data_IF_186094333565
#
_entry.id   IF_186094333565
#
_cell.length_a   1.000
_cell.length_b   1.000
_cell.length_c   1.000
_cell.angle_alpha   90.00
_cell.angle_beta   90.00
_cell.angle_gamma   90.00
#
_symmetry.space_group_name_H-M   'P 1'
#
loop_
_entity.id
_entity.type
_entity.pdbx_description
1 polymer ?
#
# COMPACT_ATOMS: atom_id res chain seq x y z
N UNK A 1 11.78 2.07 11.14
CA UNK A 1 11.27 3.61 10.00
C UNK A 1 11.77 2.93 9.27
N UNK A 2 12.09 3.08 7.32
CA UNK A 2 12.68 2.90 6.67
C UNK A 2 13.74 3.16 6.32
N UNK A 3 15.00 2.51 6.31
CA UNK A 3 16.31 2.87 5.73
C UNK A 3 17.13 3.78 4.57
N UNK A 4 16.82 4.79 4.96
CA UNK A 4 17.70 5.30 3.43
C UNK A 4 19.22 5.21 3.19
N UNK A 5 19.65 3.95 2.85
CA UNK A 5 20.69 3.56 2.49
C UNK A 5 20.75 4.19 0.87
N UNK A 6 22.16 3.80 0.91
CA UNK A 6 22.69 4.10 -0.70
C UNK A 6 21.39 3.23 -1.51
N UNK A 7 21.63 1.96 -1.11
CA UNK A 7 21.02 0.95 -2.28
C UNK A 7 19.31 1.07 -1.76
N UNK A 8 18.78 1.02 -0.35
CA UNK A 8 17.23 1.31 -0.92
C UNK A 8 16.62 2.48 -1.85
N UNK A 9 17.49 3.62 -1.55
CA UNK A 9 17.21 4.66 -2.29
C UNK A 9 17.02 4.45 -3.94
N UNK A 10 18.49 3.68 -4.46
CA UNK A 10 18.31 3.30 -6.02
C UNK A 10 17.28 2.22 -6.58
N UNK A 11 17.04 1.58 -5.04
CA UNK A 11 15.56 0.60 -5.77
C UNK A 11 14.08 1.05 -5.62
N UNK A 12 13.78 2.13 -4.73
CA UNK A 12 12.72 2.83 -3.95
C UNK A 12 12.21 4.02 -4.67
N UNK A 13 13.54 4.64 -5.04
CA UNK A 13 13.44 6.26 -4.15
C UNK A 13 12.72 6.79 -5.77
N UNK A 14 10.88 7.33 -5.83
CA UNK A 14 10.57 7.67 -6.47
C UNK A 14 10.16 6.74 -7.95
N UNK A 15 9.61 5.78 -7.75
CA UNK A 15 8.84 4.61 -8.43
C UNK A 15 7.85 5.42 -9.04
N UNK A 16 7.71 5.21 -10.26
CA UNK A 16 5.99 5.31 -10.95
C UNK A 16 5.22 4.57 -10.78
N UNK A 17 5.63 3.03 -10.09
CA UNK A 17 3.95 2.27 -9.68
C UNK A 17 5.06 1.43 -8.79
N UNK A 18 4.64 1.25 -7.13
CA UNK A 18 4.91 -0.10 -6.40
C UNK A 18 3.22 -0.84 -6.20
N UNK A 19 3.69 -2.18 -6.20
CA UNK A 19 2.45 -3.13 -6.24
C UNK A 19 3.41 -3.84 -4.99
N UNK A 20 1.96 -3.92 -3.80
CA UNK A 20 2.66 -4.54 -2.68
C UNK A 20 1.03 -5.64 -1.75
N UNK A 21 1.43 -6.64 -1.00
CA UNK A 21 0.60 -7.25 -0.53
C UNK A 21 0.17 -6.20 0.82
N UNK A 22 -1.44 -6.32 0.79
CA UNK A 22 -2.17 -5.36 2.14
C UNK A 22 -3.20 -6.04 2.13
N UNK A 23 -2.77 -7.22 2.65
CA UNK A 23 -4.13 -8.33 2.91
C UNK A 23 -4.68 -7.96 4.40
N UNK A 24 -4.22 -7.10 4.64
CA UNK A 24 -4.35 -6.84 6.26
C UNK A 24 -4.77 -5.55 6.72
N UNK A 25 -6.26 -5.20 7.45
CA UNK A 25 -6.34 -3.85 8.37
C UNK A 25 -4.81 -3.90 9.38
N UNK A 26 -4.83 -2.75 9.55
CA UNK A 26 -3.67 -2.51 10.69
C UNK A 26 -3.83 -3.38 12.51
N UNK A 27 -4.97 -3.40 12.25
CA UNK A 27 -5.39 -4.23 13.42
C UNK A 27 -4.98 -5.66 13.64
N UNK A 28 -5.35 -6.17 12.56
CA UNK A 28 -4.72 -7.71 12.14
C UNK A 28 -3.84 -7.50 12.23
N UNK A 29 -2.74 -7.43 10.97
CA UNK A 29 -1.62 -6.76 11.29
C UNK A 29 -0.66 -6.79 12.46
N UNK A 30 -1.27 -6.06 13.35
CA UNK A 30 -0.79 -6.56 14.66
C UNK A 30 -0.92 -7.83 15.34
N UNK A 31 -2.40 -8.27 15.11
CA UNK A 31 -2.51 -9.19 15.80
C UNK A 31 -1.80 -10.40 15.30
N UNK A 32 -1.51 -10.30 13.55
CA UNK A 32 -0.67 -11.52 13.18
C UNK A 32 0.49 -11.45 12.47
N UNK A 33 1.37 -10.34 12.93
CA UNK A 33 2.89 -9.63 12.70
C UNK A 33 3.44 -11.00 12.54
N UNK A 34 3.21 -11.99 12.82
CA UNK A 34 4.21 -13.20 12.34
C UNK A 34 4.12 -13.71 11.26
N UNK A 35 2.81 -13.76 10.70
CA UNK A 35 1.89 -14.14 9.64
C UNK A 35 3.21 -14.21 7.63
N UNK A 36 3.44 -12.73 8.14
CA UNK A 36 4.66 -12.58 6.67
C UNK A 36 3.45 -11.43 5.70
N UNK A 37 2.75 -10.61 6.34
CA UNK A 37 1.64 -10.20 5.24
C UNK A 37 1.34 -8.57 5.92
N UNK A 38 1.56 -7.91 4.68
CA UNK A 38 1.30 -6.36 5.17
C UNK A 38 0.19 -5.63 5.16
N UNK A 39 0.05 -4.81 5.85
CA UNK A 39 -1.44 -4.31 6.39
C UNK A 39 -1.65 -2.58 4.86
N UNK A 40 -2.47 -2.60 4.50
CA UNK A 40 -3.08 -1.30 4.01
C UNK A 40 -1.86 0.22 4.30
N UNK A 41 -2.32 0.69 5.24
CA UNK A 41 -1.24 1.36 6.47
C UNK A 41 -0.04 1.58 5.84
N UNK A 42 1.02 0.64 6.33
CA UNK A 42 2.24 -0.15 5.98
C UNK A 42 2.54 0.37 4.29
N UNK A 43 1.50 -0.18 3.44
CA UNK A 43 1.94 -0.10 2.49
C UNK A 43 1.20 1.59 1.73
N UNK A 44 0.93 1.89 2.74
CA UNK A 44 0.76 4.03 1.68
C UNK A 44 2.01 4.47 2.70
N UNK A 45 2.58 4.21 4.02
CA UNK A 45 3.49 4.79 4.77
C UNK A 45 4.64 4.40 3.89
N UNK A 46 5.23 3.29 3.32
CA UNK A 46 6.14 3.08 2.71
C UNK A 46 6.37 3.58 0.80
N UNK A 47 5.40 3.76 0.28
CA UNK A 47 4.84 4.79 -1.15
C UNK A 47 5.58 5.99 -0.58
N UNK A 48 4.63 6.34 0.55
CA UNK A 48 4.97 8.11 0.49
C UNK A 48 6.66 8.15 1.27
N UNK A 49 6.62 7.55 1.91
CA UNK A 49 8.27 7.48 2.89
C UNK A 49 9.28 7.80 0.90
N UNK A 50 8.82 6.68 0.19
CA UNK A 50 9.69 6.80 -0.78
C UNK A 50 9.85 7.25 -2.41
N UNK A 51 8.27 8.54 -2.30
CA UNK A 51 7.19 9.20 -3.32
C UNK A 51 7.53 8.69 -4.37
N UNK A 52 6.59 7.70 -4.12
CA UNK A 52 6.16 6.81 -5.11
C UNK A 52 4.83 7.30 -6.55
N UNK A 53 4.45 7.23 -7.47
CA UNK A 53 3.43 7.64 -7.92
C UNK A 53 2.22 7.30 -7.82
N UNK A 54 2.25 5.78 -7.61
CA UNK A 54 1.15 5.13 -7.30
C UNK A 54 1.88 3.78 -6.53
N UNK A 55 0.19 3.60 -5.56
CA UNK A 55 0.71 2.12 -5.20
C UNK A 55 -0.88 1.51 -5.22
N UNK A 56 -0.54 0.08 -5.50
CA UNK A 56 -1.58 -1.20 -6.00
C UNK A 56 -1.54 -2.20 -4.72
N UNK A 57 -2.90 -1.90 -4.22
CA UNK A 57 -2.98 -2.73 -3.36
C UNK A 57 -3.43 -3.82 -3.88
N UNK A 58 -2.69 -5.20 -3.23
CA UNK A 58 -3.00 -6.73 -4.15
C UNK A 58 -2.70 -7.27 -3.06
N UNK A 59 -2.73 -8.85 -3.07
CA UNK A 59 -2.89 -10.26 -1.90
C UNK A 59 -3.85 -9.76 -0.96
N UNK A 60 -5.17 -9.49 -1.37
CA UNK A 60 -6.16 -9.02 -0.26
C UNK A 60 -6.26 -10.79 0.41
N UNK A 61 -7.23 -9.79 2.12
CA UNK A 61 -7.44 -11.23 2.35
C UNK A 61 -8.89 -12.25 1.76
N UNK A 62 -8.65 -13.58 1.75
CA UNK A 62 -9.57 -13.73 1.26
C UNK A 62 -11.02 -13.89 1.44
N UNK A 63 -11.08 -13.67 2.68
CA UNK A 63 -12.67 -13.54 3.27
C UNK A 63 -13.00 -12.43 3.90
N UNK A 64 -12.79 -11.62 2.56
CA UNK A 64 -13.07 -9.81 2.56
C UNK A 64 -13.91 -9.58 1.41
N UNK A 65 -14.67 -9.21 1.73
CA UNK A 65 -15.83 -9.19 0.44
C UNK A 65 -15.52 -7.57 -0.36
N UNK A 66 -16.41 -6.82 -1.07
CA UNK A 66 -15.72 -6.21 -2.18
C UNK A 66 -16.52 -5.08 -1.30
N UNK A 67 -16.88 -4.62 -0.49
CA UNK A 67 -17.28 -3.53 0.78
C UNK A 67 -15.92 -3.04 1.36
N UNK A 68 -15.86 -4.57 2.31
CA UNK A 68 -14.59 -3.93 2.98
C UNK A 68 -13.51 -3.72 2.27
N UNK A 69 -13.41 -4.52 1.21
CA UNK A 69 -11.84 -3.88 0.30
C UNK A 69 -12.15 -2.23 0.11
N UNK A 70 -13.50 -1.91 -0.28
CA UNK A 70 -13.62 -0.44 -0.74
C UNK A 70 -13.47 0.29 0.37
N UNK A 71 -13.94 -0.06 1.51
CA UNK A 71 -13.81 0.63 2.65
C UNK A 71 -11.98 1.24 3.36
N UNK A 72 -11.14 -0.29 2.96
CA UNK A 72 -9.93 -0.43 3.28
C UNK A 72 -9.67 0.38 2.02
N UNK A 73 -9.69 0.66 0.95
CA UNK A 73 -9.04 1.73 -0.03
C UNK A 73 -9.86 3.42 0.51
N UNK A 74 -10.75 3.44 0.54
CA UNK A 74 -11.06 4.28 1.25
C UNK A 74 -10.53 4.91 2.58
N UNK A 75 -10.08 4.04 3.32
CA UNK A 75 -9.05 4.40 4.87
C UNK A 75 -7.66 4.59 3.88
N UNK A 76 -6.91 3.69 3.01
CA UNK A 76 -6.19 4.20 2.69
C UNK A 76 -5.80 5.90 2.07
N UNK A 77 -6.61 5.97 1.36
CA UNK A 77 -6.48 7.29 0.83
C UNK A 77 -6.81 8.47 1.45
N UNK A 78 -7.57 8.46 2.40
CA UNK A 78 -7.63 9.26 3.42
C UNK A 78 -6.32 9.56 4.17
N UNK A 79 -5.83 8.50 4.25
CA UNK A 79 -4.31 8.43 5.05
C UNK A 79 -3.59 9.21 4.17
N UNK A 80 -3.27 8.64 3.41
CA UNK A 80 -2.43 8.98 2.27
C UNK A 80 -2.40 10.57 2.14
N UNK A 81 -4.02 11.22 2.25
CA UNK A 81 -3.67 12.61 2.06
C UNK A 81 -4.02 13.42 3.51
N UNK A 82 -4.26 12.75 4.69
CA UNK A 82 -3.51 13.38 6.20
C UNK A 82 -2.06 13.42 6.17
N UNK A 83 -1.36 12.69 5.50
CA UNK A 83 -0.17 12.66 5.87
C UNK A 83 0.89 13.36 4.86
N UNK A 84 0.51 13.96 3.71
CA UNK A 84 1.10 14.65 2.65
C UNK A 84 0.34 15.38 1.35
N UNK A 85 0.70 15.92 0.72
CA UNK A 85 0.11 16.95 0.00
C UNK A 85 0.37 16.21 -1.07
N UNK A 86 1.70 15.40 -1.55
CA UNK A 86 1.79 14.31 -2.53
C UNK A 86 0.81 13.59 -3.11
N UNK A 87 0.69 14.05 -4.32
CA UNK A 87 -0.64 12.90 -5.00
C UNK A 87 -0.27 11.83 -5.19
N UNK A 88 -0.08 10.70 -4.05
CA UNK A 88 0.08 9.35 -4.20
C UNK A 88 -1.45 8.89 -4.74
N UNK A 89 -1.74 7.97 -6.31
CA UNK A 89 -1.97 7.61 -6.45
C UNK A 89 -2.54 6.12 -5.59
N UNK A 90 -3.47 5.71 -5.17
CA UNK A 90 -3.99 4.52 -4.46
C UNK A 90 -4.98 3.96 -5.12
N UNK A 91 -4.86 2.16 -5.55
CA UNK A 91 -5.84 1.86 -6.28
C UNK A 91 -6.10 0.07 -5.75
N UNK A 92 -6.76 -0.50 -5.64
CA UNK A 92 -6.91 -2.02 -5.57
C UNK A 92 -6.39 -2.83 -6.95
N UNK A 93 -6.14 -3.66 -6.71
CA UNK A 93 -5.73 -4.98 -8.09
C UNK A 93 -6.84 -5.15 -8.38
N UNK A 94 -7.27 -5.90 -9.14
CA UNK A 94 -8.26 -6.97 -9.69
C UNK A 94 -7.88 -8.23 -10.70
N UNK A 95 -8.35 -8.99 -10.91
CA UNK A 95 -8.32 -10.77 -11.40
C UNK A 95 -8.56 -9.50 -12.84
N UNK A 96 -7.47 -9.58 -14.24
CA UNK A 96 -7.77 -9.11 -15.44
C UNK A 96 -7.51 -7.34 -15.73
N UNK A 97 -7.11 -7.08 -14.68
CA UNK A 97 -6.70 -5.20 -14.51
C UNK A 97 -5.33 -5.59 -15.35
N UNK A 98 -5.05 -4.52 -16.20
CA UNK A 98 -3.60 -4.06 -17.01
C UNK A 98 -3.36 -2.44 -15.97
N UNK A 99 -2.20 -2.51 -15.57
CA UNK A 99 -1.64 -1.07 -14.81
C UNK A 99 -0.76 -0.64 -15.83
N UNK A 100 -1.08 0.78 -16.13
CA UNK A 100 0.22 1.48 -16.99
C UNK A 100 0.74 2.21 -16.33
N UNK A 101 1.96 2.32 -16.50
CA UNK A 101 2.85 3.00 -15.53
C UNK A 101 3.89 4.13 -16.89
#
# INVERSE_FOLDING_TARGET
>A
MYEKTEENRAFYEKLDCIILDTQYTLDEALQKFDWGHTSYLHGVDFALHWQAKKLILFHHEPTYGDQKLYDNLKAAQNFASSMSSSALEIQIAREGDTILF
#
